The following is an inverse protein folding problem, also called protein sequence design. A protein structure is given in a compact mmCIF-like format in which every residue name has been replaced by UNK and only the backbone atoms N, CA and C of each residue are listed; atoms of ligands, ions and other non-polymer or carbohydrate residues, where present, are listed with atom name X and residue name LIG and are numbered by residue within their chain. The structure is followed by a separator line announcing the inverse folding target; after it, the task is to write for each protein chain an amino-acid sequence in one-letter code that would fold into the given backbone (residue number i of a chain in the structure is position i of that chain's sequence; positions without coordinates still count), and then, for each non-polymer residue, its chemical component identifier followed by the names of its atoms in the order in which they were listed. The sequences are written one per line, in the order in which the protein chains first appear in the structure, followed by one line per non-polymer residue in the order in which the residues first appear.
data_IF_245363645098
#
_entry.id   IF_245363645098
#
_cell.length_a   1.000
_cell.length_b   1.000
_cell.length_c   1.000
_cell.angle_alpha   90.00
_cell.angle_beta   90.00
_cell.angle_gamma   90.00
#
_symmetry.space_group_name_H-M   'P 1'
#
loop_
_entity.id
_entity.type
_entity.pdbx_description
1 polymer ?
#
# COMPACT_ATOMS: atom_id res chain seq x y z
N UNK A 1 13.56 5.99 -16.67
CA UNK A 1 12.85 5.18 -15.57
C UNK A 1 12.25 5.66 -14.89
N UNK A 2 10.78 5.01 -14.68
CA UNK A 2 9.56 4.85 -13.81
C UNK A 2 9.24 3.83 -13.03
N UNK A 3 8.45 4.09 -11.93
CA UNK A 3 8.29 2.95 -10.80
C UNK A 3 7.08 3.24 -11.32
N UNK A 4 6.63 2.19 -10.95
CA UNK A 4 4.69 1.73 -11.29
C UNK A 4 4.47 0.43 -10.10
N UNK A 5 4.35 1.60 -8.73
CA UNK A 5 3.58 0.63 -7.67
C UNK A 5 2.61 0.51 -7.58
N UNK A 6 2.58 -0.88 -7.47
CA UNK A 6 1.06 -1.30 -7.17
C UNK A 6 0.62 -1.54 -5.65
N UNK A 7 0.21 -0.74 -5.04
CA UNK A 7 0.24 -1.13 -3.50
C UNK A 7 -0.52 -0.33 -3.10
N UNK A 8 -0.70 -0.76 -1.50
CA UNK A 8 -1.93 -0.51 -0.25
C UNK A 8 -1.91 1.02 0.05
N UNK A 9 -3.13 1.74 -0.01
CA UNK A 9 -2.85 3.12 0.38
C UNK A 9 -3.82 2.71 1.97
N UNK A 10 -3.33 2.96 2.96
CA UNK A 10 -4.16 3.26 4.65
C UNK A 10 -4.38 4.18 5.21
N UNK A 11 -5.10 4.49 6.15
CA UNK A 11 -5.13 5.28 7.35
C UNK A 11 -4.86 4.46 8.78
N UNK A 12 -3.45 4.96 9.21
CA UNK A 12 -3.04 4.56 10.22
C UNK A 12 -3.65 5.41 11.64
N UNK A 13 -4.48 4.40 12.82
CA UNK A 13 -5.36 5.04 13.46
C UNK A 13 -4.23 4.66 14.73
N UNK A 14 -3.75 5.46 15.07
CA UNK A 14 -2.61 5.00 16.48
C UNK A 14 -2.96 5.36 17.77
N UNK A 15 -3.30 4.70 18.77
CA UNK A 15 -3.42 5.18 19.86
C UNK A 15 -2.59 4.32 20.87
N UNK A 16 -2.53 5.43 21.77
CA UNK A 16 -1.55 5.31 23.06
C UNK A 16 -2.16 4.31 24.51
N UNK A 17 -1.72 3.46 24.80
CA UNK A 17 -2.09 2.78 25.82
C UNK A 17 -1.57 2.15 26.83
N UNK A 18 -1.79 2.21 27.94
CA UNK A 18 -0.49 1.81 28.94
C UNK A 18 0.04 0.29 29.16
N UNK A 19 -1.22 -0.43 28.54
CA UNK A 19 -1.13 -1.86 28.50
C UNK A 19 -1.84 -2.37 27.06
N UNK A 20 -1.52 -3.46 26.52
CA UNK A 20 -2.62 -4.05 25.55
C UNK A 20 -3.83 -4.68 26.25
N UNK A 21 -5.52 -4.57 25.88
CA UNK A 21 -6.28 -4.86 26.68
C UNK A 21 -6.58 -6.36 26.66
N UNK A 22 -6.66 -6.57 27.55
CA UNK A 22 -7.30 -8.55 27.69
C UNK A 22 -8.72 -8.22 27.37
N UNK A 23 -9.29 -9.75 27.01
CA UNK A 23 -10.64 -9.96 26.52
C UNK A 23 -11.53 -9.52 27.70
N UNK A 24 -12.37 -8.58 27.48
CA UNK A 24 -13.25 -7.94 28.19
C UNK A 24 -12.98 -7.07 28.70
N UNK A 25 -11.41 -6.77 28.81
CA UNK A 25 -11.24 -5.15 29.24
C UNK A 25 -11.28 -3.32 28.18
N UNK A 26 -11.76 -2.66 29.19
CA UNK A 26 -11.96 -1.53 28.58
C UNK A 26 -10.96 -0.88 28.79
N UNK A 27 -10.39 0.12 28.22
CA UNK A 27 -8.95 0.69 28.57
C UNK A 27 -9.15 1.86 27.76
N UNK A 28 -8.77 3.02 28.53
CA UNK A 28 -9.00 4.83 27.57
C UNK A 28 -7.47 5.31 27.49
N UNK A 29 -7.55 5.36 26.09
CA UNK A 29 -6.26 5.31 25.55
C UNK A 29 -5.83 7.10 26.14
N UNK A 30 -4.29 7.24 26.13
CA UNK A 30 -3.99 9.16 26.55
C UNK A 30 -3.60 9.63 25.21
N UNK A 31 -3.63 9.12 24.02
CA UNK A 31 -3.34 9.46 22.98
C UNK A 31 -4.02 9.38 21.45
N UNK A 32 -4.27 10.16 20.69
CA UNK A 32 -4.96 9.34 19.35
C UNK A 32 -3.80 10.35 18.58
N UNK A 33 -3.68 9.15 17.24
CA UNK A 33 -3.05 10.43 15.92
C UNK A 33 -3.74 9.23 14.99
N UNK A 34 -3.85 10.10 13.63
CA UNK A 34 -4.33 9.47 12.52
C UNK A 34 -3.43 10.19 11.42
N UNK A 35 -2.96 9.28 10.81
CA UNK A 35 -1.68 9.16 9.81
C UNK A 35 -1.80 8.57 8.24
N UNK A 36 -1.25 9.00 7.84
CA UNK A 36 -0.95 8.21 6.16
C UNK A 36 -0.23 6.57 6.58
N UNK A 37 -0.65 5.92 5.92
CA UNK A 37 0.05 4.36 6.26
C UNK A 37 -0.11 3.36 5.39
N UNK A 38 0.22 2.18 4.61
CA UNK A 38 0.51 1.40 3.55
C UNK A 38 1.32 1.06 3.36
N UNK A 39 1.86 0.29 3.30
CA UNK A 39 3.25 -0.73 2.95
C UNK A 39 3.53 0.41 1.29
N UNK A 40 2.97 -0.10 0.27
CA UNK A 40 2.64 0.36 -1.06
C UNK A 40 2.92 2.22 -1.00
N UNK A 41 1.64 2.55 -0.34
CA UNK A 41 2.25 4.20 0.05
C UNK A 41 3.51 4.90 0.78
N UNK A 42 3.97 3.80 1.72
CA UNK A 42 5.39 4.14 2.38
C UNK A 42 6.53 4.35 1.37
N UNK A 43 6.72 3.19 0.53
CA UNK A 43 7.40 2.81 -0.63
C UNK A 43 7.28 4.06 -1.66
N UNK A 44 6.02 4.32 -1.89
CA UNK A 44 6.21 5.31 -2.68
C UNK A 44 6.58 6.54 -2.55
N UNK A 45 6.35 6.89 -1.90
CA UNK A 45 6.40 8.21 -0.23
C UNK A 45 7.87 8.03 -0.78
N UNK A 46 8.95 7.21 -0.25
CA UNK A 46 10.29 6.94 -0.32
C UNK A 46 11.08 7.20 -1.43
N UNK A 47 10.48 6.97 -2.22
CA UNK A 47 11.12 6.60 -3.98
C UNK A 47 10.78 7.80 -4.49
N UNK A 48 10.02 8.29 -4.12
CA UNK A 48 9.77 9.72 -4.82
C UNK A 48 10.84 10.78 -3.76
N UNK A 49 11.40 10.72 -2.72
CA UNK A 49 11.93 11.39 -2.07
C UNK A 49 13.33 10.91 -2.49
N UNK A 50 13.43 9.97 -3.06
CA UNK A 50 14.97 9.93 -3.54
C UNK A 50 14.56 10.12 -5.14
N UNK A 51 14.21 10.56 -5.43
CA UNK A 51 14.09 11.57 -6.40
C UNK A 51 13.50 10.73 -7.98
N UNK A 52 13.10 9.34 -7.80
CA UNK A 52 12.57 8.29 -8.28
C UNK A 52 11.22 9.21 -9.08
N UNK A 53 10.72 8.79 -10.51
CA UNK A 53 9.77 9.00 -11.12
C UNK A 53 8.74 7.83 -10.94
N UNK A 54 7.63 8.24 -9.98
CA UNK A 54 6.62 6.92 -9.24
C UNK A 54 5.23 7.22 -9.65
N UNK A 55 5.14 6.46 -9.75
CA UNK A 55 3.11 6.34 -10.34
C UNK A 55 2.92 5.27 -8.97
N UNK A 56 1.67 5.65 -7.82
CA UNK A 56 1.23 4.78 -7.57
C UNK A 56 0.03 4.16 -7.89
N UNK A 57 -0.15 3.31 -8.40
CA UNK A 57 -1.58 2.43 -8.86
C UNK A 57 -2.23 1.67 -7.59
N UNK A 58 -3.14 2.27 -6.73
CA UNK A 58 -4.14 1.63 -5.87
C UNK A 58 -5.31 2.48 -5.73
N UNK A 59 -6.01 1.94 -4.85
CA UNK A 59 -7.73 2.65 -4.58
C UNK A 59 -7.74 3.34 -2.89
N UNK A 60 -8.54 4.44 -2.95
CA UNK A 60 -9.09 4.96 -1.45
C UNK A 60 -10.77 5.22 -2.08
N UNK A 61 -11.38 5.46 -0.75
CA UNK A 61 -12.46 6.14 -0.77
C UNK A 61 -12.05 7.56 -0.57
N UNK A 62 -13.11 8.15 -1.72
CA UNK A 62 -12.99 9.73 -2.20
C UNK A 62 -13.14 10.66 -1.14
N UNK A 63 -13.84 9.91 0.13
CA UNK A 63 -14.14 10.78 1.46
C UNK A 63 -12.50 10.81 2.45
N UNK A 64 -11.47 10.14 2.06
CA UNK A 64 -9.94 10.24 2.38
C UNK A 64 -9.57 10.96 1.45
N UNK A 65 -9.77 12.24 1.12
CA UNK A 65 -8.76 13.31 0.01
C UNK A 65 -7.50 13.39 0.13
N UNK A 66 -7.34 13.48 1.67
CA UNK A 66 -6.35 14.23 2.18
C UNK A 66 -4.91 13.33 2.10
N UNK A 67 -5.41 11.91 1.78
CA UNK A 67 -4.26 10.83 1.51
C UNK A 67 -3.88 11.23 0.49
N UNK A 68 -4.76 11.48 -0.63
CA UNK A 68 -4.33 11.99 -2.07
C UNK A 68 -3.58 13.58 -2.17
N UNK A 69 -3.69 13.60 -1.46
CA UNK A 69 -2.98 15.27 -1.24
C UNK A 69 -1.60 15.07 -0.54
N UNK A 70 -1.58 14.33 0.59
CA UNK A 70 -0.46 14.21 1.42
C UNK A 70 0.71 13.33 0.25
N UNK A 71 0.38 12.61 -0.39
CA UNK A 71 0.92 11.18 -1.16
C UNK A 71 1.22 12.44 -2.43
N UNK A 72 0.87 12.75 -3.04
CA UNK A 72 0.81 14.26 -4.01
C UNK A 72 2.33 15.62 -3.44
N UNK A 73 1.90 16.05 -2.43
CA UNK A 73 2.69 16.64 -2.10
C UNK A 73 3.82 16.15 -1.92
N UNK A 74 4.37 14.88 -1.62
CA UNK A 74 5.52 14.15 -1.71
C UNK A 74 5.82 14.15 -2.58
N UNK A 75 5.46 14.21 -4.08
CA UNK A 75 5.83 14.10 -5.55
C UNK A 75 5.55 12.84 -5.84
N UNK A 76 4.26 12.02 -5.54
CA UNK A 76 3.85 10.63 -5.71
C UNK A 76 3.22 11.33 -6.83
N UNK A 77 2.91 10.47 -8.43
CA UNK A 77 2.04 10.64 -9.26
C UNK A 77 0.81 9.58 -8.59
N UNK A 78 -0.17 10.31 -8.11
CA UNK A 78 -1.43 9.96 -8.32
C UNK A 78 -2.51 9.59 -9.24
N UNK A 79 -2.14 9.77 -10.59
CA UNK A 79 -2.91 9.72 -11.52
C UNK A 79 -3.56 8.09 -11.42
N UNK A 80 -2.91 7.01 -11.51
CA UNK A 80 -4.18 6.00 -11.43
C UNK A 80 -4.09 5.59 -9.84
N UNK A 81 -4.69 6.31 -8.82
CA UNK A 81 -5.35 5.67 -7.67
C UNK A 81 -6.65 5.73 -7.91
N UNK A 82 -7.57 4.65 -7.61
CA UNK A 82 -8.51 4.56 -8.15
C UNK A 82 -9.42 5.35 -6.75
N UNK A 83 -10.69 5.73 -7.20
CA UNK A 83 -11.88 5.96 -6.41
C UNK A 83 -12.80 4.96 -6.05
N UNK A 84 -12.68 4.37 -4.82
CA UNK A 84 -13.46 3.40 -4.60
C UNK A 84 -15.00 3.63 -3.58
N UNK A 85 -15.84 2.76 -3.67
CA UNK A 85 -16.68 2.77 -2.44
C UNK A 85 -16.70 2.27 -1.52
N UNK A 86 -15.74 1.12 -1.61
CA UNK A 86 -15.42 0.36 -0.11
C UNK A 86 -14.52 1.63 0.99
N UNK A 87 -14.63 1.46 2.01
CA UNK A 87 -13.75 2.44 3.22
C UNK A 87 -12.14 2.34 2.41
N UNK A 88 -11.93 3.07 2.58
CA UNK A 88 -10.11 3.26 2.56
C UNK A 88 -9.43 1.95 3.42
N UNK A 89 -8.66 1.38 3.47
CA UNK A 89 -7.63 0.58 4.01
C UNK A 89 -7.37 1.25 4.83
N UNK A 90 -7.41 0.82 6.62
CA UNK A 90 -6.78 1.22 7.88
C UNK A 90 -6.66 0.29 8.72
N UNK A 91 -5.68 0.78 9.49
CA UNK A 91 -5.03 -0.20 10.53
C UNK A 91 -4.86 0.41 12.20
N UNK A 92 -5.68 -0.31 13.08
CA UNK A 92 -5.73 -0.11 14.63
C UNK A 92 -4.37 0.05 15.00
N UNK A 93 -3.80 0.65 15.40
CA UNK A 93 -2.12 0.96 15.90
C UNK A 93 -2.13 0.75 17.31
N UNK A 94 -2.23 0.05 18.07
CA UNK A 94 -1.94 0.12 19.48
C UNK A 94 -0.88 0.44 19.84
N UNK A 95 0.02 1.29 20.72
CA UNK A 95 1.39 1.52 21.20
C UNK A 95 1.30 1.06 22.67
N UNK A 96 2.00 0.27 23.52
CA UNK A 96 2.00 0.16 24.82
C UNK A 96 3.54 1.18 25.31
N UNK A 97 3.22 1.27 26.58
CA UNK A 97 4.15 2.55 27.18
C UNK A 97 5.77 1.67 27.35
N UNK A 98 5.66 0.46 26.58
CA UNK A 98 6.82 -0.33 26.85
C UNK A 98 7.48 -0.11 25.15
N UNK A 99 6.43 0.40 24.16
CA UNK A 99 7.08 0.81 22.67
C UNK A 99 6.77 -0.27 22.16
N UNK A 100 6.43 -1.63 22.42
CA UNK A 100 5.57 -2.72 21.87
C UNK A 100 4.07 -2.27 20.94
N UNK A 101 3.95 -2.88 19.45
CA UNK A 101 2.50 -2.36 19.11
C UNK A 101 2.03 -3.79 18.97
N UNK A 102 0.47 -3.48 19.10
CA UNK A 102 -0.82 -4.74 18.30
C UNK A 102 -1.27 -3.51 17.13
N UNK A 103 -1.32 -4.65 16.35
CA UNK A 103 -2.12 -3.83 14.63
C UNK A 103 -3.00 -4.78 14.47
N UNK A 104 -4.59 -3.95 14.28
CA UNK A 104 -5.41 -4.68 13.54
C UNK A 104 -5.82 -4.04 12.24
N UNK A 105 -5.70 -4.90 11.20
CA UNK A 105 -5.35 -4.63 9.64
C UNK A 105 -6.64 -4.60 9.10
N UNK A 106 -7.78 -3.97 8.33
CA UNK A 106 -9.09 -3.86 7.61
C UNK A 106 -8.38 -3.60 6.06
N UNK A 107 -8.64 -4.16 5.35
CA UNK A 107 -7.52 -3.94 3.91
C UNK A 107 -8.77 -3.16 2.99
N UNK A 108 -10.10 -3.13 3.39
CA UNK A 108 -10.65 -2.08 2.53
C UNK A 108 -10.50 -2.01 1.40
N UNK A 109 -10.68 -0.61 0.41
CA UNK A 109 -10.23 -0.48 -0.93
C UNK A 109 -9.27 -1.20 -1.51
N UNK A 110 -7.74 -1.60 -0.84
CA UNK A 110 -7.06 -2.30 -1.02
C UNK A 110 -7.28 -3.74 -1.99
N UNK A 111 -8.48 -4.38 -1.87
CA UNK A 111 -8.73 -5.36 -1.99
C UNK A 111 -9.57 -5.09 -3.47
N UNK A 112 -10.08 -3.86 -3.44
CA UNK A 112 -11.27 -3.70 -4.75
C UNK A 112 -10.42 -2.41 -5.79
N UNK A 113 -9.52 -2.52 -6.29
CA UNK A 113 -8.76 -2.55 -7.24
C UNK A 113 -9.27 -2.72 -8.55
N UNK A 114 -9.75 -2.18 -9.18
CA UNK A 114 -10.02 -2.34 -10.63
C UNK A 114 -8.80 -2.70 -11.64
N UNK A 115 -8.66 -3.72 -11.62
CA UNK A 115 -7.54 -4.35 -12.38
C UNK A 115 -7.38 -4.01 -14.01
N UNK A 116 -8.15 -4.16 -14.68
CA UNK A 116 -8.26 -3.21 -15.60
C UNK A 116 -7.85 -2.06 -15.92
N UNK A 117 -8.11 -0.85 -14.91
CA UNK A 117 -7.09 0.04 -14.55
C UNK A 117 -6.26 0.00 -14.41
N UNK A 118 -5.55 -0.97 -13.51
CA UNK A 118 -4.20 -0.94 -13.37
C UNK A 118 -3.73 -1.86 -14.12
N UNK A 119 -3.54 -2.24 -15.05
CA UNK A 119 -2.99 -3.06 -16.68
C UNK A 119 -2.92 -1.46 -16.93
N UNK A 120 -4.25 -1.23 -17.46
CA UNK A 120 -3.65 0.22 -18.34
C UNK A 120 -2.46 1.43 -17.83
N UNK A 121 -2.36 0.67 -16.62
CA UNK A 121 -0.92 2.05 -16.10
C UNK A 121 0.08 1.63 -17.00
N UNK A 122 0.04 0.30 -17.30
CA UNK A 122 1.55 -0.42 -17.86
C UNK A 122 1.70 0.02 -19.14
N UNK A 123 1.11 0.96 -20.12
CA UNK A 123 0.67 0.45 -21.66
C UNK A 123 2.07 1.70 -22.07
N UNK A 124 2.31 2.50 -20.79
CA UNK A 124 3.30 3.37 -21.21
C UNK A 124 4.86 3.23 -20.80
N UNK A 125 4.96 1.83 -20.17
CA UNK A 125 6.22 1.42 -19.85
C UNK A 125 6.63 0.41 -20.38
N UNK A 126 8.11 0.53 -20.32
CA UNK A 126 9.33 -0.58 -21.05
C UNK A 126 10.22 -1.03 -20.26
N UNK A 127 10.96 -1.52 -20.83
CA UNK A 127 12.36 -2.58 -20.25
C UNK A 127 13.10 -1.66 -19.30
N UNK A 128 13.03 -0.58 -19.13
CA UNK A 128 14.25 0.64 -18.43
C UNK A 128 13.21 0.44 -17.02
N UNK A 129 11.86 0.22 -16.45
CA UNK A 129 11.09 1.14 -15.91
C UNK A 129 10.81 -0.22 -14.85
N UNK A 130 9.91 -0.34 -14.30
CA UNK A 130 9.93 -1.23 -13.06
C UNK A 130 9.22 -1.03 -12.64
N UNK A 131 7.81 -2.31 -11.94
CA UNK A 131 6.71 -2.45 -11.28
C UNK A 131 7.45 -2.72 -10.17
N UNK A 132 6.66 -2.38 -8.67
CA UNK A 132 6.98 -2.63 -7.62
C UNK A 132 5.50 -3.08 -6.55
N UNK A 133 5.64 -4.04 -5.83
CA UNK A 133 4.14 -4.79 -5.34
C UNK A 133 4.52 -5.41 -3.71
N UNK A 134 3.79 -5.68 -3.09
CA UNK A 134 3.84 -6.18 -1.57
C UNK A 134 2.59 -7.01 -1.93
N UNK A 135 2.06 -7.82 -0.54
CA UNK A 135 1.12 -8.75 -0.29
C UNK A 135 -0.23 -7.69 0.58
N UNK A 136 -0.23 -6.42 0.22
CA UNK A 136 -1.80 -6.01 0.90
C UNK A 136 -3.15 -5.23 0.11
N UNK A 137 -2.65 -5.65 -1.71
CA UNK A 137 -3.43 -5.38 -2.68
C UNK A 137 -4.34 -6.71 -3.41
N UNK A 138 -5.12 -7.13 -3.82
CA UNK A 138 -5.52 -7.79 -5.26
C UNK A 138 -4.35 -7.60 -6.20
N UNK A 139 -4.96 -9.00 -7.43
CA UNK A 139 -3.95 -8.76 -8.17
C UNK A 139 -2.79 -8.94 -8.49
N UNK A 140 -2.19 -9.28 -7.62
CA UNK A 140 -0.58 -9.19 -7.92
C UNK A 140 -0.23 -9.71 -8.86
N UNK A 141 -0.67 -11.49 -8.76
CA UNK A 141 0.06 -12.11 -10.37
C UNK A 141 0.04 -11.13 -11.46
N UNK A 142 -1.66 -11.45 -11.60
CA UNK A 142 -2.09 -10.89 -13.30
C UNK A 142 -1.14 -9.23 -13.56
N UNK A 143 -1.06 -8.59 -12.12
CA UNK A 143 0.00 -7.43 -12.66
C UNK A 143 1.34 -7.36 -12.81
N UNK A 144 1.88 -8.64 -12.34
CA UNK A 144 3.60 -9.02 -12.87
C UNK A 144 3.19 -9.63 -13.62
N UNK A 145 2.76 -10.44 -14.23
CA UNK A 145 2.53 -10.86 -15.82
C UNK A 145 2.37 -10.13 -16.70
N UNK A 146 1.64 -9.34 -16.54
CA UNK A 146 1.25 -7.87 -17.55
C UNK A 146 2.18 -7.25 -17.69
N UNK A 147 3.24 -7.10 -15.96
CA UNK A 147 4.81 -5.73 -16.47
C UNK A 147 5.68 -7.17 -17.52
N UNK A 148 6.01 -8.28 -17.31
CA UNK A 148 6.66 -9.19 -17.53
C UNK A 148 6.32 -9.19 -19.58
N UNK A 149 4.99 -9.23 -19.95
CA UNK A 149 4.73 -9.14 -21.51
C UNK A 149 5.25 -8.19 -21.87
N UNK A 150 5.63 -6.77 -21.49
CA UNK A 150 6.38 -5.62 -21.43
C UNK A 150 7.37 -5.30 -21.35
N UNK A 151 8.32 -6.35 -20.82
CA UNK A 151 9.42 -6.22 -20.71
C UNK A 151 9.87 -5.55 -18.94
N UNK A 152 9.13 -5.39 -18.73
CA UNK A 152 8.96 -4.05 -17.41
C UNK A 152 9.88 -5.21 -16.32
N UNK A 153 10.85 -4.60 -15.24
CA UNK A 153 11.61 -5.39 -14.84
C UNK A 153 10.15 -5.16 -13.41
N UNK A 154 10.69 -6.48 -12.34
CA UNK A 154 9.64 -6.76 -10.96
C UNK A 154 10.35 -6.66 -9.96
N UNK A 155 10.69 -5.71 -8.79
CA UNK A 155 11.00 -5.62 -7.63
C UNK A 155 9.75 -6.16 -6.75
N UNK A 156 9.85 -7.32 -5.60
CA UNK A 156 8.82 -7.76 -5.03
C UNK A 156 9.10 -7.19 -3.61
N UNK A 157 8.11 -7.14 -2.64
CA UNK A 157 8.21 -6.79 -1.21
C UNK A 157 7.07 -8.25 -0.31
N UNK A 158 7.58 -9.12 -0.39
CA UNK A 158 6.92 -10.15 0.25
C UNK A 158 6.59 -9.46 1.80
N UNK A 159 5.98 -8.80 1.87
CA UNK A 159 5.05 -7.83 2.91
C UNK A 159 3.59 -7.57 3.01
N UNK A 160 3.11 -7.95 4.27
CA UNK A 160 2.92 -9.38 5.09
C UNK A 160 4.10 -10.44 4.44
N UNK A 161 4.32 -10.94 4.97
CA UNK A 161 4.89 -12.31 4.56
C UNK A 161 3.67 -13.68 4.46
N UNK A 162 3.18 -13.94 3.21
CA UNK A 162 2.35 -15.01 2.56
C UNK A 162 3.44 -16.11 1.87
N UNK A 163 3.69 -17.27 2.42
CA UNK A 163 4.42 -18.24 2.00
C UNK A 163 3.67 -18.57 0.36
N UNK A 164 2.46 -18.93 0.08
CA UNK A 164 2.06 -19.21 -0.98
C UNK A 164 2.07 -17.96 -1.95
N UNK A 165 2.05 -16.36 -1.70
CA UNK A 165 1.53 -15.04 -2.64
C UNK A 165 3.48 -15.64 -3.03
N UNK A 166 4.15 -15.65 -2.40
CA UNK A 166 5.60 -15.41 -1.55
C UNK A 166 6.37 -16.64 -3.01
N UNK A 167 5.96 -17.74 -2.97
CA UNK A 167 6.14 -18.59 -4.01
C UNK A 167 5.55 -18.60 -5.57
N UNK A 168 4.66 -17.87 -5.51
CA UNK A 168 4.44 -17.66 -6.87
C UNK A 168 4.78 -16.46 -7.86
N UNK A 169 5.14 -15.51 -7.09
CA UNK A 169 5.77 -13.98 -7.26
C UNK A 169 7.01 -14.43 -7.22
N UNK A 170 7.85 -14.67 -6.37
CA UNK A 170 9.58 -14.84 -6.65
C UNK A 170 10.20 -15.18 -8.00
N UNK A 171 9.51 -16.21 -9.13
CA UNK A 171 10.27 -16.58 -10.24
C UNK A 171 9.44 -15.95 -10.88
N UNK A 172 9.03 -14.85 -11.01
CA UNK A 172 8.97 -13.70 -12.07
C UNK A 172 9.81 -11.90 -11.63
N UNK A 173 10.83 -12.21 -10.67
CA UNK A 173 11.19 -10.82 -10.11
C UNK A 173 12.57 -10.96 -10.58
N UNK A 174 13.22 -9.53 -10.92
CA UNK A 174 14.68 -9.58 -11.62
C UNK A 174 15.84 -9.10 -10.09
#
# INVERSE_FOLDING_TARGET
MAIFNLGSINIDLVYRVSHFPAAGETLTTSSFMRALGGKGANQSIALAAAGAKIFHIGAANPADDWLFTEMARRGVDMSFVQESTAPTGHAIVSVNDEGENQILLYPGANRAIDMKQALAALDDGGTEDWVLLQNETNGALDYVEAAKTRGIKIAYSAAPFEEDVAMQLLPHCD
#
